data_IF_358036557223
#
_entry.id   IF_358036557223
#
_cell.length_a   1.000
_cell.length_b   1.000
_cell.length_c   1.000
_cell.angle_alpha   90.00
_cell.angle_beta   90.00
_cell.angle_gamma   90.00
#
_symmetry.space_group_name_H-M   'P 1'
#
loop_
_entity.id
_entity.type
_entity.pdbx_description
1 polymer ?
#
# COMPACT_ATOMS: atom_id res chain seq x y z
N UNK A 1 14.65 17.79 -5.00
CA UNK A 1 14.33 16.61 -5.67
C UNK A 1 13.18 15.55 -5.20
N UNK A 2 13.87 15.01 -3.97
CA UNK A 2 13.04 13.81 -3.54
C UNK A 2 11.89 14.21 -3.32
N UNK A 3 11.49 15.14 -2.31
CA UNK A 3 9.85 15.65 -2.28
C UNK A 3 8.95 16.06 -3.61
N UNK A 4 9.40 16.61 -4.39
CA UNK A 4 8.82 16.03 -5.63
C UNK A 4 8.69 14.97 -6.42
N UNK A 5 9.70 14.26 -6.26
CA UNK A 5 9.40 12.95 -6.70
C UNK A 5 7.96 12.02 -5.69
N UNK A 6 8.37 12.59 -4.17
CA UNK A 6 7.19 11.70 -3.60
C UNK A 6 5.38 12.27 -3.85
N UNK A 7 5.70 13.49 -4.17
CA UNK A 7 4.32 14.16 -4.15
C UNK A 7 3.52 13.66 -6.24
N UNK A 8 4.65 13.20 -7.00
CA UNK A 8 3.66 12.71 -8.02
C UNK A 8 3.80 11.30 -7.62
N UNK A 9 4.06 10.51 -7.00
CA UNK A 9 3.48 9.23 -6.28
C UNK A 9 2.00 9.43 -5.56
N UNK A 10 1.75 10.74 -4.56
CA UNK A 10 0.55 10.84 -4.70
C UNK A 10 -0.56 11.06 -5.41
N UNK A 11 0.18 12.00 -6.51
CA UNK A 11 -1.15 12.22 -7.58
C UNK A 11 -1.32 11.02 -8.34
N UNK A 12 0.02 10.12 -8.46
CA UNK A 12 -0.81 8.78 -8.89
C UNK A 12 -1.76 7.87 -8.33
N UNK A 13 -1.44 7.41 -6.63
CA UNK A 13 -2.48 7.33 -5.70
C UNK A 13 -4.12 7.83 -5.87
N UNK A 14 -3.62 8.88 -5.85
CA UNK A 14 -5.23 9.47 -6.68
C UNK A 14 -6.05 9.62 -7.64
N UNK A 15 -5.27 9.44 -8.44
CA UNK A 15 -5.39 9.11 -10.28
C UNK A 15 -6.04 7.68 -10.10
N UNK A 16 -5.32 6.71 -9.63
CA UNK A 16 -5.24 5.31 -9.34
C UNK A 16 -6.52 5.24 -8.88
N UNK A 17 -6.93 5.59 -7.60
CA UNK A 17 -8.29 5.25 -6.99
C UNK A 17 -9.62 5.78 -7.65
N UNK A 18 -9.17 6.61 -8.63
CA UNK A 18 -10.54 7.49 -9.83
C UNK A 18 -10.88 5.83 -10.69
N UNK A 19 -9.84 5.43 -10.79
CA UNK A 19 -10.39 3.94 -11.82
C UNK A 19 -10.50 2.71 -11.04
N UNK A 20 -9.75 2.15 -9.98
CA UNK A 20 -10.01 0.96 -9.65
C UNK A 20 -9.98 1.56 -7.81
N UNK A 21 -10.85 0.53 -7.33
CA UNK A 21 -10.78 0.36 -5.96
C UNK A 21 -9.89 0.54 -5.39
N UNK A 22 -9.17 -0.65 -6.05
CA UNK A 22 -7.44 -1.16 -5.00
C UNK A 22 -6.54 -0.84 -6.02
N UNK A 23 -5.64 0.14 -4.84
CA UNK A 23 -4.17 0.17 -5.25
C UNK A 23 -3.55 -0.34 -4.77
N UNK A 24 -2.14 -0.68 -5.35
CA UNK A 24 -0.96 -1.70 -4.61
C UNK A 24 0.00 -0.62 -4.87
N UNK A 25 0.78 -0.02 -3.34
CA UNK A 25 2.05 0.08 -3.45
C UNK A 25 2.65 -0.53 -2.92
N UNK A 26 3.87 -1.08 -4.07
CA UNK A 26 4.77 -2.16 -3.82
C UNK A 26 6.11 -2.03 -4.37
N UNK A 27 7.32 -2.65 -3.75
CA UNK A 27 8.58 -2.16 -3.74
C UNK A 27 8.98 -2.51 -2.52
N UNK A 28 10.54 -2.74 -2.53
CA UNK A 28 11.48 -3.23 -1.90
C UNK A 28 10.97 -2.77 -0.33
N UNK A 29 11.90 -3.55 0.45
CA UNK A 29 11.65 -2.93 2.11
C UNK A 29 12.67 -1.65 2.02
N UNK A 30 11.99 -0.37 3.66
CA UNK A 30 12.71 0.23 3.19
C UNK A 30 12.59 1.50 2.43
N UNK A 31 11.95 1.35 1.06
CA UNK A 31 11.80 2.75 0.08
C UNK A 31 10.60 3.71 0.57
N UNK A 32 9.87 3.39 1.98
CA UNK A 32 8.93 4.25 2.36
C UNK A 32 8.00 4.36 1.40
N UNK A 33 7.37 2.88 1.68
CA UNK A 33 5.92 3.05 1.29
C UNK A 33 5.19 3.47 2.41
N UNK A 34 5.10 2.70 3.56
CA UNK A 34 4.54 3.56 5.11
C UNK A 34 4.75 5.04 4.80
N UNK A 35 5.63 5.67 4.63
CA UNK A 35 5.63 7.18 5.04
C UNK A 35 4.81 7.49 3.60
N UNK A 36 5.06 7.04 2.12
CA UNK A 36 3.93 7.84 1.26
C UNK A 36 2.57 7.24 1.84
N UNK A 37 2.39 6.37 1.94
CA UNK A 37 1.00 6.22 2.68
C UNK A 37 0.18 6.73 4.00
N UNK A 38 1.20 7.36 4.60
CA UNK A 38 0.85 8.48 5.85
C UNK A 38 0.56 9.73 5.16
N UNK A 39 1.61 10.04 3.56
CA UNK A 39 1.71 11.38 3.44
C UNK A 39 0.35 11.62 2.56
N UNK A 40 -0.13 10.20 2.06
CA UNK A 40 -1.44 9.87 1.68
C UNK A 40 -2.39 10.66 2.03
N UNK A 41 -2.49 10.05 3.28
CA UNK A 41 -3.69 9.82 4.66
C UNK A 41 -3.90 11.66 4.93
N UNK A 42 -2.63 11.92 4.99
CA UNK A 42 -2.33 13.71 5.65
C UNK A 42 -3.30 14.41 4.59
N UNK A 43 -2.91 14.09 3.28
CA UNK A 43 -3.63 15.20 1.82
C UNK A 43 -4.83 14.57 1.34
N UNK A 44 -5.35 13.96 2.47
CA UNK A 44 -6.47 13.39 1.80
C UNK A 44 -7.66 14.32 3.36
N UNK A 45 -7.14 14.99 4.27
CA UNK A 45 -7.29 15.72 4.93
C UNK A 45 -8.79 15.73 5.31
N UNK A 46 -9.10 14.23 5.83
CA UNK A 46 -10.43 13.54 6.37
C UNK A 46 -11.48 13.55 5.49
N UNK A 47 -11.65 13.43 4.22
CA UNK A 47 -11.99 13.36 2.99
C UNK A 47 -12.82 12.38 3.45
N UNK A 48 -12.12 11.37 3.58
CA UNK A 48 -12.90 9.75 3.63
C UNK A 48 -12.74 9.28 5.45
N UNK A 49 -13.33 8.37 5.88
CA UNK A 49 -12.49 7.70 6.93
C UNK A 49 -12.07 6.52 6.61
N UNK A 50 -10.83 6.66 7.34
CA UNK A 50 -9.30 6.00 7.53
C UNK A 50 -9.48 4.81 8.46
N UNK A 51 -9.22 3.41 7.60
CA UNK A 51 -8.94 2.63 8.67
C UNK A 51 -7.22 1.68 7.99
N UNK A 52 -6.72 1.38 9.19
CA UNK A 52 -4.97 1.35 8.65
C UNK A 52 -4.86 0.13 9.57
N UNK A 53 -4.37 -1.35 8.65
CA UNK A 53 -3.98 -2.47 9.28
C UNK A 53 -2.32 -2.76 9.20
N UNK A 54 -1.51 -2.83 10.20
CA UNK A 54 0.33 -3.16 10.02
C UNK A 54 -0.02 -4.72 10.30
N UNK A 55 0.19 -5.62 9.12
CA UNK A 55 0.35 -7.08 9.49
C UNK A 55 1.62 -7.24 9.87
N UNK A 56 2.75 -6.72 10.12
CA UNK A 56 3.93 -6.87 11.26
C UNK A 56 3.20 -6.49 12.83
N UNK A 57 2.38 -6.38 12.53
CA UNK A 57 1.97 -5.76 14.38
C UNK A 57 0.61 -7.19 14.46
N UNK A 58 1.31 -7.55 15.60
CA UNK A 58 0.60 -9.09 15.90
C UNK A 58 -1.00 -8.83 16.07
N UNK A 59 -1.41 -7.73 16.81
CA UNK A 59 -2.78 -7.48 16.76
C UNK A 59 -3.48 -7.45 16.30
N UNK A 60 -3.51 -6.40 15.00
CA UNK A 60 -3.74 -6.43 14.00
C UNK A 60 -3.64 -7.46 12.69
N UNK A 61 -2.63 -8.57 12.86
CA UNK A 61 -2.91 -9.72 12.01
C UNK A 61 -3.94 -10.44 12.84
N UNK A 62 -3.94 -10.40 14.24
CA UNK A 62 -4.88 -11.69 14.95
C UNK A 62 -6.52 -10.92 14.68
N UNK A 63 -6.24 -9.56 14.67
CA UNK A 63 -7.90 -8.87 13.79
C UNK A 63 -8.15 -9.41 12.72
N UNK A 64 -7.41 -9.82 12.19
CA UNK A 64 -7.47 -9.95 10.31
C UNK A 64 -7.57 -11.46 9.94
N UNK A 65 -7.31 -12.47 11.49
CA UNK A 65 -7.76 -13.47 11.58
C UNK A 65 -8.94 -14.17 10.65
N UNK A 66 -9.82 -13.12 11.01
CA UNK A 66 -11.36 -13.48 10.57
C UNK A 66 -11.97 -12.04 9.74
N UNK A 67 -10.94 -11.61 8.71
CA UNK A 67 -10.99 -10.52 7.50
C UNK A 67 -12.23 -9.64 7.13
N UNK A 68 -12.99 -10.81 7.06
CA UNK A 68 -14.48 -10.65 6.71
C UNK A 68 -15.00 -10.20 8.25
N UNK A 69 -15.01 -10.34 8.90
CA UNK A 69 -15.93 -9.41 10.02
C UNK A 69 -15.32 -8.04 10.50
N UNK A 70 -14.27 -8.28 10.46
CA UNK A 70 -13.34 -6.81 10.16
C UNK A 70 -13.48 -6.01 9.58
N UNK A 71 -13.35 -6.44 7.89
CA UNK A 71 -13.38 -5.33 7.10
C UNK A 71 -14.64 -4.98 6.48
N UNK A 72 -15.62 -6.16 6.58
CA UNK A 72 -16.91 -5.97 5.94
C UNK A 72 -17.82 -4.68 6.46
N UNK A 73 -17.97 -4.56 7.35
CA UNK A 73 -18.66 -3.29 8.23
C UNK A 73 -17.74 -2.27 7.98
N UNK A 74 -16.66 -2.19 7.66
CA UNK A 74 -15.89 -0.95 7.07
C UNK A 74 -16.51 -0.08 6.15
N UNK A 75 -16.30 0.93 6.02
CA UNK A 75 -16.58 2.18 4.61
C UNK A 75 -15.20 3.05 4.88
N UNK A 76 -15.16 3.92 3.60
CA UNK A 76 -13.85 4.59 2.85
C UNK A 76 -12.65 4.12 2.43
N UNK A 77 -11.57 4.73 3.26
CA UNK A 77 -10.02 3.62 2.32
C UNK A 77 -9.64 3.24 4.04
N UNK A 78 -8.78 1.81 3.58
CA UNK A 78 -8.50 0.55 4.29
C UNK A 78 -7.28 0.39 3.43
N UNK A 79 -6.55 0.63 4.60
CA UNK A 79 -5.02 0.79 4.08
C UNK A 79 -4.48 -0.61 4.66
N UNK A 80 -3.57 -1.83 3.86
CA UNK A 80 -3.05 -2.73 4.59
C UNK A 80 -1.70 -3.13 4.54
N UNK A 81 -0.94 -2.65 5.32
CA UNK A 81 0.44 -2.69 4.93
C UNK A 81 0.91 -4.26 5.53
N UNK A 82 2.15 -4.26 4.31
CA UNK A 82 2.68 -5.60 4.17
C UNK A 82 1.77 -6.63 4.23
N UNK A 83 1.13 -6.80 3.05
CA UNK A 83 -0.25 -7.68 2.66
C UNK A 83 0.19 -8.83 2.48
N UNK A 84 1.75 -9.02 2.00
CA UNK A 84 2.10 -10.25 1.80
C UNK A 84 2.14 -11.57 3.07
N UNK A 85 1.63 -10.79 4.47
CA UNK A 85 1.70 -12.26 5.82
C UNK A 85 0.35 -12.22 5.33
N UNK A 86 -0.65 -11.53 4.69
CA UNK A 86 -2.15 -12.42 4.79
C UNK A 86 -2.44 -12.69 3.38
N UNK A 87 -1.76 -12.77 2.48
CA UNK A 87 -2.02 -13.24 0.81
C UNK A 87 -3.60 -13.75 0.44
N UNK A 88 -4.00 -14.43 1.71
CA UNK A 88 -5.36 -15.07 1.33
C UNK A 88 -6.31 -14.21 1.60
N UNK A 89 -6.27 -12.82 1.93
CA UNK A 89 -7.15 -11.48 2.08
C UNK A 89 -7.55 -11.23 0.81
N UNK A 90 -6.86 -11.38 -0.43
CA UNK A 90 -7.27 -10.89 -1.44
C UNK A 90 -8.37 -11.22 -2.74
N UNK A 91 -9.32 -12.06 -2.21
CA UNK A 91 -10.40 -13.00 -2.75
C UNK A 91 -11.13 -12.04 -2.08
N UNK A 92 -11.23 -12.10 -0.61
CA UNK A 92 -12.16 -11.38 0.24
C UNK A 92 -12.17 -9.82 -0.27
N UNK A 93 -10.98 -9.09 -0.63
CA UNK A 93 -11.40 -7.80 -0.90
C UNK A 93 -11.97 -7.58 -2.38
N UNK A 94 -11.32 -8.45 -3.16
CA UNK A 94 -12.47 -8.81 -4.61
C UNK A 94 -14.64 -8.65 -4.37
N UNK A 95 -14.17 -9.46 -3.16
CA UNK A 95 -16.10 -9.21 -2.78
C UNK A 95 -16.47 -7.88 -2.19
N UNK A 96 -15.51 -7.81 -1.40
CA UNK A 96 -16.20 -6.35 -0.60
C UNK A 96 -16.45 -5.22 -1.56
N UNK A 97 -15.01 -5.05 -2.47
CA UNK A 97 -15.38 -4.09 -3.84
C UNK A 97 -16.10 -4.32 -4.93
N UNK A 98 -16.62 -5.78 -5.14
CA UNK A 98 -17.65 -5.65 -5.93
C UNK A 98 -19.15 -5.79 -5.75
N UNK A 99 -19.08 -5.16 -4.32
CA UNK A 99 -20.48 -5.61 -3.66
C UNK A 99 -21.03 -3.93 -4.65
N UNK A 100 -22.47 -4.32 -4.40
CA UNK A 100 -23.68 -3.13 -5.13
C UNK A 100 -23.09 -1.91 -3.72
N UNK A 101 -22.96 -0.48 -4.66
CA UNK A 101 -22.66 0.89 -3.33
C UNK A 101 -21.33 0.73 -3.01
N UNK A 102 -20.37 -0.23 -3.57
CA UNK A 102 -19.50 -0.15 -2.50
C UNK A 102 -18.49 1.54 -2.77
N UNK A 103 -18.52 1.59 -1.29
CA UNK A 103 -18.04 2.91 -0.16
C UNK A 103 -16.32 2.62 -0.56
N UNK A 104 -15.68 1.38 -0.42
CA UNK A 104 -14.71 1.17 0.24
C UNK A 104 -13.32 1.37 -0.91
N UNK A 105 -12.55 2.04 -0.64
CA UNK A 105 -11.00 1.52 -1.24
C UNK A 105 -10.22 1.12 -0.51
N UNK A 106 -9.13 0.28 -1.09
CA UNK A 106 -8.01 -0.35 -0.15
C UNK A 106 -7.01 0.43 -0.79
N UNK A 107 -5.93 0.85 -0.25
CA UNK A 107 -4.56 0.77 -0.13
C UNK A 107 -3.86 -0.21 0.34
N UNK A 108 -3.27 -0.73 -0.28
CA UNK A 108 -2.63 -2.11 -0.23
C UNK A 108 -0.86 -1.84 -0.20
N UNK A 109 0.21 -1.98 0.83
CA UNK A 109 1.66 -1.87 1.03
C UNK A 109 1.92 -3.24 0.98
N UNK A 110 3.23 -3.39 0.23
CA UNK A 110 3.60 -4.36 0.30
C UNK A 110 4.87 -4.94 -0.34
N UNK A 111 6.08 -5.91 -0.22
CA UNK A 111 7.03 -5.89 -1.11
C UNK A 111 6.48 -6.62 -2.58
N UNK A 112 7.42 -5.88 -3.15
CA UNK A 112 7.17 -6.14 -4.96
C UNK A 112 7.65 -8.01 -5.28
N UNK A 113 7.28 -8.86 -4.54
CA UNK A 113 7.70 -10.26 -5.02
C UNK A 113 6.62 -10.48 -5.67
N UNK A 114 7.15 -11.61 -7.01
CA UNK A 114 6.83 -12.06 -8.13
C UNK A 114 5.58 -13.01 -7.60
N UNK A 115 5.26 -13.73 -6.21
CA UNK A 115 4.53 -14.11 -5.82
C UNK A 115 3.12 -13.34 -5.33
N UNK A 116 3.46 -12.01 -4.94
CA UNK A 116 2.37 -11.37 -4.37
C UNK A 116 1.47 -11.08 -5.74
N UNK A 117 2.59 -10.16 -6.38
CA UNK A 117 2.19 -9.22 -8.06
C UNK A 117 0.94 -10.29 -8.69
N UNK A 118 1.35 -11.47 -8.75
CA UNK A 118 0.88 -12.46 -9.48
C UNK A 118 -0.69 -13.13 -8.63
N UNK A 119 -0.82 -13.14 -7.75
CA UNK A 119 -1.74 -13.47 -6.94
C UNK A 119 -2.76 -12.40 -6.45
N UNK A 120 -2.05 -11.34 -6.78
CA UNK A 120 -3.27 -10.11 -6.55
C UNK A 120 -3.51 -9.57 -7.82
N UNK A 121 -3.06 -9.96 -9.30
CA UNK A 121 -3.34 -9.83 -10.72
C UNK A 121 -4.41 -10.67 -11.06
N UNK A 122 -3.71 -11.86 -10.77
CA UNK A 122 -4.98 -13.27 -10.91
C UNK A 122 -6.17 -12.70 -9.87
N UNK A 123 -6.11 -12.50 -8.65
CA UNK A 123 -7.47 -12.41 -7.84
C UNK A 123 -8.19 -11.14 -7.78
N UNK A 124 -7.29 -9.90 -8.13
CA UNK A 124 -8.01 -8.74 -8.43
C UNK A 124 -8.13 -8.40 -9.82
N UNK A 125 -7.78 -8.88 -10.84
CA UNK A 125 -7.87 -8.39 -12.30
C UNK A 125 -9.19 -7.68 -12.58
N UNK A 126 -8.57 -6.54 -13.40
CA UNK A 126 -9.58 -5.25 -13.37
C UNK A 126 -10.42 -4.22 -12.64
N UNK A 127 -9.50 -4.18 -11.22
CA UNK A 127 -9.80 -3.55 -9.71
C UNK A 127 -8.52 -3.14 -9.26
N UNK A 128 -7.33 -3.75 -9.46
CA UNK A 128 -6.45 -3.11 -8.72
C UNK A 128 -5.54 -2.14 -9.93
N UNK A 129 -4.78 -1.38 -9.75
CA UNK A 129 -3.48 -0.55 -10.03
C UNK A 129 -2.55 -0.83 -9.25
N UNK A 130 -1.49 -0.79 -9.92
CA UNK A 130 -0.32 -1.29 -9.32
C UNK A 130 0.78 -0.13 -9.10
N UNK A 131 1.23 0.39 -8.36
CA UNK A 131 2.09 1.43 -8.22
C UNK A 131 3.85 0.53 -7.83
N UNK A 132 4.77 0.98 -8.35
CA UNK A 132 6.00 0.24 -7.91
C UNK A 132 6.95 1.52 -7.27
N UNK A 133 7.43 1.68 -6.68
CA UNK A 133 8.15 2.42 -5.68
C UNK A 133 10.05 1.63 -6.14
N UNK A 134 10.41 2.80 -6.80
CA UNK A 134 11.86 2.31 -6.73
C UNK A 134 12.32 2.56 -5.37
N UNK A 135 13.80 2.35 -4.85
CA UNK A 135 14.18 2.51 -3.99
C UNK A 135 14.73 3.96 -4.01
N UNK A 136 15.15 4.74 -2.97
CA UNK A 136 15.39 5.61 -3.40
C UNK A 136 16.40 6.02 -3.82
N UNK A 137 16.16 7.51 -4.90
CA UNK A 137 17.28 7.73 -5.80
C UNK A 137 18.41 8.48 -5.46
N UNK A 138 19.77 8.42 -6.21
CA UNK A 138 21.18 8.56 -5.45
C UNK A 138 20.95 9.83 -5.35
N UNK A 139 19.51 11.17 -5.71
CA UNK A 139 19.28 12.53 -5.34
C UNK A 139 18.76 12.29 -4.48
N UNK A 140 18.03 11.33 -3.37
CA UNK A 140 17.50 11.87 -2.45
C UNK A 140 18.12 12.13 -0.53
N UNK A 141 19.45 11.76 -0.76
CA UNK A 141 20.17 11.52 0.07
C UNK A 141 21.51 12.45 0.04
N UNK A 142 21.71 13.03 0.86
CA UNK A 142 22.76 14.38 1.48
C UNK A 142 23.92 13.71 1.46
N UNK A 143 24.68 12.35 1.95
CA UNK A 143 25.87 11.86 2.35
C UNK A 143 26.24 10.47 1.70
N UNK A 144 26.51 10.81 0.17
CA UNK A 144 26.84 9.90 -1.23
C UNK A 144 28.33 8.87 -0.67
N UNK A 145 28.91 9.25 0.70
CA UNK A 145 30.25 8.23 1.12
C UNK A 145 29.65 7.54 2.17
N UNK A 146 28.39 7.93 2.74
CA UNK A 146 27.73 6.82 3.17
C UNK A 146 27.26 5.28 2.94
N UNK A 147 26.95 5.47 1.66
CA UNK A 147 26.09 4.56 1.03
C UNK A 147 27.21 3.77 0.43
N UNK A 148 27.56 4.37 -0.55
CA UNK A 148 29.36 3.67 -0.90
C UNK A 148 29.75 2.60 -0.06
N UNK A 149 30.06 2.44 0.82
CA UNK A 149 30.61 1.84 2.10
C UNK A 149 29.53 1.01 2.54
N UNK A 150 28.41 1.27 2.37
CA UNK A 150 27.00 0.39 2.94
C UNK A 150 25.97 -0.26 1.78
N UNK A 151 26.45 0.15 0.76
CA UNK A 151 25.26 -1.02 -0.32
C UNK A 151 23.87 -0.44 -0.50
N UNK A 152 23.88 0.84 -0.38
CA UNK A 152 22.37 1.82 -0.53
C UNK A 152 21.54 1.37 0.40
N UNK A 153 21.63 0.38 1.30
CA UNK A 153 20.36 0.62 2.29
C UNK A 153 20.22 1.21 3.41
N UNK A 154 19.49 1.97 4.25
CA UNK A 154 19.30 2.68 5.59
C UNK A 154 19.53 1.62 6.76
N UNK A 155 20.20 2.01 7.57
CA UNK A 155 20.11 1.39 8.88
C UNK A 155 19.29 -0.12 9.25
N UNK A 156 19.30 -1.15 9.89
CA UNK A 156 19.09 -1.29 11.21
C UNK A 156 18.54 -1.02 12.42
#
# INVERSE_FOLDING_TARGET
MALRERLHYLERIDFSFSVNPVVALLGPRQCGKTTLARMYLEMENGRRQVHYFDLEDPEDLMLLQNPKLVLGPLEGLIVIDEIQKLPEVFPLIRVLVDAPNNKKKFLILGSASRDLIQQSSETLAGRISHIELTPFSLGEVQDLRKLWIRGGFPKS
#
